data_IF_391816441779
#
_entry.id   IF_391816441779
#
_cell.length_a   1.000
_cell.length_b   1.000
_cell.length_c   1.000
_cell.angle_alpha   90.00
_cell.angle_beta   90.00
_cell.angle_gamma   90.00
#
_symmetry.space_group_name_H-M   'P 1'
#
loop_
_entity.id
_entity.type
_entity.pdbx_description
1 polymer ?
#
# COMPACT_ATOMS: atom_id res chain seq x y z
N UNK A 1 4.67 -11.77 -9.35
CA UNK A 1 4.61 -10.17 -9.33
C UNK A 1 3.50 -10.50 -8.74
N UNK A 2 3.07 -9.36 -7.59
CA UNK A 2 2.12 -9.67 -7.00
C UNK A 2 0.80 -8.65 -7.35
N UNK A 3 -0.41 -9.39 -7.16
CA UNK A 3 -1.32 -8.75 -7.65
C UNK A 3 -2.29 -7.91 -6.69
N UNK A 4 -3.27 -7.46 -6.90
CA UNK A 4 -4.02 -6.57 -5.65
C UNK A 4 -4.39 -7.12 -4.70
N UNK A 5 -4.69 -8.24 -5.03
CA UNK A 5 -5.27 -8.91 -3.35
C UNK A 5 -4.08 -9.38 -3.02
N UNK A 6 -3.22 -9.33 -3.29
CA UNK A 6 -1.82 -9.79 -2.33
C UNK A 6 -1.15 -8.10 -2.11
N UNK A 7 -1.52 -7.18 -2.30
CA UNK A 7 -1.03 -6.36 -1.51
C UNK A 7 -2.33 -5.74 -0.82
N UNK A 8 -3.03 -6.30 -0.96
CA UNK A 8 -4.04 -5.90 -0.01
C UNK A 8 -4.11 -6.82 1.79
N UNK A 9 -3.45 -7.66 1.55
CA UNK A 9 -3.24 -8.97 2.38
C UNK A 9 -2.13 -8.25 3.17
N UNK A 10 -0.98 -7.75 2.17
CA UNK A 10 -0.10 -7.17 2.44
C UNK A 10 -0.36 -5.82 3.77
N UNK A 11 -0.88 -5.09 3.13
CA UNK A 11 -1.35 -4.37 3.85
C UNK A 11 -2.32 -4.45 5.42
N UNK A 12 -3.27 -5.19 5.36
CA UNK A 12 -4.07 -5.52 6.48
C UNK A 12 -2.81 -6.34 7.63
N UNK A 13 -1.78 -6.85 7.38
CA UNK A 13 -0.94 -7.26 8.06
C UNK A 13 -0.33 -5.99 8.35
N UNK A 14 0.34 -4.88 7.82
CA UNK A 14 1.05 -4.15 7.95
C UNK A 14 -0.03 -3.31 9.29
N UNK A 15 -1.24 -2.57 8.81
CA UNK A 15 -1.95 -2.33 9.88
C UNK A 15 -2.22 -2.84 11.33
N UNK A 16 -2.10 -4.14 11.18
CA UNK A 16 -2.45 -4.66 12.66
C UNK A 16 -1.14 -5.20 13.12
N UNK A 17 0.25 -4.63 12.58
CA UNK A 17 1.49 -5.23 13.04
C UNK A 17 1.54 -3.62 14.20
N UNK A 18 1.19 -2.50 13.22
CA UNK A 18 0.63 -1.24 13.83
C UNK A 18 -0.28 -0.98 15.10
N UNK A 19 -1.04 -1.49 14.88
CA UNK A 19 -2.28 -1.80 16.13
C UNK A 19 -3.46 -1.33 15.36
N UNK A 20 -3.59 -0.55 14.06
CA UNK A 20 -4.89 -0.02 13.71
C UNK A 20 -4.00 0.77 12.19
N UNK A 21 -5.17 1.19 11.61
CA UNK A 21 -5.15 1.63 9.96
C UNK A 21 -4.55 2.60 10.55
N UNK A 22 -5.22 3.57 11.24
CA UNK A 22 -5.05 5.16 11.31
C UNK A 22 -3.11 4.81 11.80
N UNK A 23 -2.73 4.22 12.85
CA UNK A 23 -1.49 4.30 13.13
C UNK A 23 -0.32 3.86 12.01
N UNK A 24 -1.08 2.87 11.24
CA UNK A 24 -0.22 2.23 9.93
C UNK A 24 0.08 3.53 9.22
N UNK A 25 -1.77 4.64 8.80
CA UNK A 25 -1.31 5.49 7.77
C UNK A 25 -0.47 6.86 8.43
N UNK A 26 -0.68 7.12 9.93
CA UNK A 26 0.68 8.38 9.92
C UNK A 26 1.60 7.91 10.08
N UNK A 27 2.16 6.52 10.39
CA UNK A 27 3.63 6.43 10.37
C UNK A 27 4.27 6.28 8.56
N UNK A 28 3.17 6.26 7.60
CA UNK A 28 3.55 6.46 6.57
C UNK A 28 3.57 8.07 5.90
N UNK A 29 2.34 8.14 6.30
CA UNK A 29 2.84 9.62 6.20
C UNK A 29 1.35 9.63 4.96
N UNK A 30 0.70 9.09 5.03
CA UNK A 30 -1.01 8.68 4.35
C UNK A 30 -2.19 9.61 5.07
N UNK A 31 -3.10 9.41 4.18
CA UNK A 31 -4.63 10.02 5.30
C UNK A 31 -5.19 8.30 5.53
N UNK A 32 -5.70 8.39 7.00
CA UNK A 32 -6.60 6.98 7.42
C UNK A 32 -7.79 6.63 6.59
N UNK A 33 -8.64 7.73 6.03
CA UNK A 33 -9.37 7.45 4.89
C UNK A 33 -9.24 6.72 3.74
N UNK A 34 -8.18 7.09 3.21
CA UNK A 34 -7.02 6.86 2.06
C UNK A 34 -6.96 5.53 2.03
N UNK A 35 -6.34 4.77 3.34
CA UNK A 35 -6.21 3.31 3.45
C UNK A 35 -7.60 3.02 3.65
N UNK A 36 -8.48 3.01 4.17
CA UNK A 36 -9.71 2.78 4.66
C UNK A 36 -10.43 2.24 3.20
N UNK A 37 -10.54 3.43 2.61
CA UNK A 37 -11.09 3.12 1.16
C UNK A 37 -10.15 1.99 0.05
N UNK A 38 -9.01 2.12 0.23
CA UNK A 38 -8.12 1.00 -0.71
C UNK A 38 -8.66 -0.53 -0.06
N UNK A 39 -8.46 -0.52 1.64
CA UNK A 39 -8.74 -1.74 1.77
C UNK A 39 -10.25 -2.47 1.88
N UNK A 40 -11.61 -1.71 1.26
CA UNK A 40 -12.76 -1.76 0.94
C UNK A 40 -12.45 -1.98 -0.34
N UNK A 41 -11.64 -1.91 -1.07
CA UNK A 41 -11.45 -1.94 -2.59
C UNK A 41 -12.56 -0.63 -3.27
N UNK A 42 -12.70 0.61 -2.66
CA UNK A 42 -13.31 1.45 -3.49
C UNK A 42 -11.95 2.53 -4.24
N UNK A 43 -11.01 2.39 -4.03
CA UNK A 43 -10.05 2.98 -4.29
C UNK A 43 -8.51 2.61 -4.89
N UNK A 44 -7.64 2.34 -5.78
CA UNK A 44 -6.73 1.62 -6.13
C UNK A 44 -5.92 2.19 -5.29
N UNK A 45 -4.90 1.12 -4.59
CA UNK A 45 -3.37 1.13 -4.33
C UNK A 45 -2.51 2.54 -5.08
N UNK A 46 -2.22 3.66 -4.80
CA UNK A 46 -1.27 4.60 -5.08
C UNK A 46 0.32 4.30 -5.08
N UNK A 47 1.16 5.15 -5.91
CA UNK A 47 2.79 4.38 -5.52
C UNK A 47 3.10 5.00 -4.31
N UNK A 48 3.04 6.03 -3.51
CA UNK A 48 3.06 6.16 -2.25
C UNK A 48 3.03 4.96 -1.03
N UNK A 49 1.62 4.42 -1.10
CA UNK A 49 0.77 3.22 -0.71
C UNK A 49 1.91 2.12 -1.19
N UNK A 50 2.39 2.06 -1.75
CA UNK A 50 3.34 0.61 -2.22
C UNK A 50 4.33 0.93 -1.92
N UNK A 51 4.93 2.00 -2.15
CA UNK A 51 6.35 2.45 -1.31
C UNK A 51 6.11 2.46 -0.02
N UNK A 52 4.85 2.70 0.73
CA UNK A 52 5.47 2.64 2.55
C UNK A 52 5.19 1.20 2.71
N UNK A 53 4.51 0.21 1.69
CA UNK A 53 4.54 -1.59 2.22
C UNK A 53 5.65 -1.64 1.99
N UNK A 54 6.91 -1.41 1.15
CA UNK A 54 8.02 -1.74 0.42
C UNK A 54 7.79 -2.26 -0.60
N UNK A 55 7.28 -1.90 -1.39
CA UNK A 55 6.89 -2.29 -2.72
C UNK A 55 7.12 -1.48 -3.65
N UNK A 56 8.18 -1.56 -4.92
CA UNK A 56 8.44 -1.23 -5.79
C UNK A 56 7.27 -0.86 -7.18
N UNK A 57 7.11 -0.19 -7.58
CA UNK A 57 6.16 0.22 -8.55
C UNK A 57 6.74 -0.36 -9.70
N UNK A 58 6.59 -1.68 -10.18
CA UNK A 58 7.19 -1.96 -11.69
C UNK A 58 6.17 -1.42 -12.66
N UNK A 59 7.20 -0.45 -12.75
CA UNK A 59 6.68 0.24 -14.44
C UNK A 59 7.99 -0.34 -15.17
N UNK A 60 7.54 -1.50 -16.39
CA UNK A 60 8.35 -1.87 -16.93
C UNK A 60 9.49 -0.87 -17.99
N UNK A 61 10.19 -0.96 -17.51
CA UNK A 61 11.37 0.17 -17.96
C UNK A 61 12.51 -0.79 -18.43
N UNK A 62 12.57 -0.41 -19.61
CA UNK A 62 13.60 -1.53 -20.25
C UNK A 62 14.80 -0.61 -19.87
N UNK A 63 15.87 -1.06 -19.48
CA UNK A 63 17.10 -0.88 -19.11
C UNK A 63 17.75 -0.17 -20.79
N UNK A 64 18.26 1.18 -20.56
CA UNK A 64 19.03 1.76 -21.57
C UNK A 64 20.89 1.70 -21.68
N UNK A 65 20.89 1.70 -23.02
CA UNK A 65 22.35 0.60 -23.13
C UNK A 65 22.97 1.85 -23.73
#
# INVERSE_FOLDING_TARGET
MMNATDLLAQLRKACEADGSQAAWAERAGLAAPYISDVLRGRREPGPSLCEALGFERVVLYRRKK
#
